data_IF_542935167461
#
_entry.id   IF_542935167461
#
_cell.length_a   1.000
_cell.length_b   1.000
_cell.length_c   1.000
_cell.angle_alpha   90.00
_cell.angle_beta   90.00
_cell.angle_gamma   90.00
#
_symmetry.space_group_name_H-M   'P 1'
#
loop_
_entity.id
_entity.type
_entity.pdbx_description
1 polymer ?
#
# COMPACT_ATOMS: atom_id res chain seq x y z
N UNK A 1 -20.06 20.35 -16.24
CA UNK A 1 -19.55 19.59 -15.47
C UNK A 1 -17.82 19.67 -15.27
N UNK A 2 -17.54 19.82 -14.49
CA UNK A 2 -15.86 19.78 -14.61
C UNK A 2 -15.41 18.35 -14.82
N UNK A 3 -14.55 17.95 -15.83
CA UNK A 3 -14.03 16.70 -16.40
C UNK A 3 -13.45 15.54 -14.91
N UNK A 4 -13.49 14.80 -14.96
CA UNK A 4 -12.67 13.53 -13.69
C UNK A 4 -11.41 14.32 -13.53
N UNK A 5 -10.55 13.91 -14.53
CA UNK A 5 -9.25 14.53 -14.35
C UNK A 5 -8.95 16.10 -13.73
N UNK A 6 -10.08 17.25 -13.62
CA UNK A 6 -9.84 18.24 -12.72
C UNK A 6 -10.01 17.64 -11.16
N UNK A 7 -11.33 17.03 -11.18
CA UNK A 7 -11.97 17.00 -10.33
C UNK A 7 -10.42 16.26 -9.27
N UNK A 8 -10.42 14.93 -9.80
CA UNK A 8 -9.16 14.02 -9.10
C UNK A 8 -8.02 15.34 -9.28
N UNK A 9 -7.36 15.86 -10.29
CA UNK A 9 -6.62 17.30 -9.61
C UNK A 9 -6.41 17.89 -8.49
N UNK A 10 -8.01 18.26 -8.14
CA UNK A 10 -8.24 19.40 -7.07
C UNK A 10 -8.17 18.42 -5.87
N UNK A 11 -8.75 17.36 -5.71
CA UNK A 11 -8.79 15.79 -4.72
C UNK A 11 -6.93 16.29 -3.95
N UNK A 12 -6.63 15.53 -5.34
CA UNK A 12 -4.68 15.63 -4.97
C UNK A 12 -3.84 16.87 -4.65
N UNK A 13 -3.96 18.07 -5.15
CA UNK A 13 -3.52 19.60 -4.16
C UNK A 13 -4.22 19.42 -2.98
N UNK A 14 -5.69 19.27 -2.73
CA UNK A 14 -5.59 19.10 -1.00
C UNK A 14 -5.27 18.42 -0.23
N UNK A 15 -4.89 17.07 -1.08
CA UNK A 15 -4.54 15.93 -0.21
C UNK A 15 -3.14 16.66 -0.16
N UNK A 16 -1.89 16.68 -0.66
CA UNK A 16 -0.61 17.35 -0.89
C UNK A 16 -0.43 18.52 0.43
N UNK A 17 -1.63 19.13 0.24
CA UNK A 17 -2.04 20.34 1.73
C UNK A 17 -2.25 19.97 3.19
N UNK A 18 -2.75 18.20 2.81
CA UNK A 18 -3.14 17.30 3.88
C UNK A 18 -4.54 18.18 4.71
N UNK A 19 -5.35 19.16 3.57
CA UNK A 19 -6.50 19.78 4.22
C UNK A 19 -7.91 18.71 4.16
N UNK A 20 -8.75 18.93 5.27
CA UNK A 20 -9.93 18.38 5.10
C UNK A 20 -10.76 17.74 3.88
N UNK A 21 -11.19 16.86 3.43
CA UNK A 21 -12.33 16.99 2.19
C UNK A 21 -13.35 17.07 2.02
N UNK A 22 -14.74 17.55 1.57
CA UNK A 22 -15.98 18.41 1.92
C UNK A 22 -16.70 17.95 0.80
N UNK A 23 -18.00 17.68 0.80
CA UNK A 23 -18.64 17.48 -0.31
C UNK A 23 -18.27 16.17 -1.45
N UNK A 24 -17.74 15.58 -0.99
CA UNK A 24 -17.20 13.81 -1.63
C UNK A 24 -17.99 13.55 -2.21
N UNK A 25 -19.47 12.89 -1.90
CA UNK A 25 -20.32 12.46 -1.98
C UNK A 25 -20.91 12.56 -3.12
N UNK A 26 -20.60 14.10 -3.69
CA UNK A 26 -21.48 14.83 -4.89
C UNK A 26 -20.66 14.93 -6.24
N UNK A 27 -19.21 14.99 -5.93
CA UNK A 27 -18.34 13.98 -7.04
C UNK A 27 -18.97 12.82 -7.74
N UNK A 28 -19.33 11.84 -7.00
CA UNK A 28 -19.94 10.76 -7.80
C UNK A 28 -20.92 10.87 -8.25
N UNK A 29 -21.90 12.19 -8.61
CA UNK A 29 -22.45 12.44 -9.47
C UNK A 29 -22.10 12.57 -10.78
N UNK A 30 -20.69 12.65 -11.09
CA UNK A 30 -20.17 13.05 -12.20
C UNK A 30 -20.30 11.74 -13.47
N UNK A 31 -20.79 12.01 -14.63
CA UNK A 31 -20.39 10.58 -15.50
C UNK A 31 -18.99 10.55 -15.76
N UNK A 32 -18.39 11.69 -15.96
CA UNK A 32 -16.93 11.08 -16.86
C UNK A 32 -15.94 10.42 -15.80
N UNK A 33 -15.93 10.04 -13.99
CA UNK A 33 -15.38 9.95 -13.40
C UNK A 33 -15.70 8.13 -13.39
N UNK A 34 -16.90 8.17 -13.78
CA UNK A 34 -17.35 6.54 -13.87
C UNK A 34 -17.25 5.99 -15.57
N UNK A 35 -16.52 6.51 -16.23
CA UNK A 35 -16.33 6.81 -17.89
C UNK A 35 -14.73 6.36 -17.29
N UNK A 36 -14.02 7.07 -16.76
CA UNK A 36 -12.53 6.53 -16.46
C UNK A 36 -12.14 5.36 -15.55
N UNK A 37 -13.21 5.64 -14.31
CA UNK A 37 -13.32 3.41 -13.71
C UNK A 37 -13.54 2.76 -14.76
N UNK A 38 -15.05 2.75 -15.77
CA UNK A 38 -14.76 1.80 -16.67
C UNK A 38 -13.53 1.56 -17.30
N UNK A 39 -12.89 2.69 -18.28
CA UNK A 39 -12.04 2.19 -18.68
C UNK A 39 -10.27 1.73 -18.07
N UNK A 40 -10.19 1.99 -16.85
CA UNK A 40 -9.06 1.09 -16.02
C UNK A 40 -9.66 -0.25 -15.50
N UNK A 41 -10.97 -0.20 -15.34
CA UNK A 41 -11.43 -2.14 -15.38
C UNK A 41 -11.04 -2.55 -16.37
N UNK A 42 -11.50 -2.23 -17.43
CA UNK A 42 -11.30 -3.11 -18.64
C UNK A 42 -10.21 -3.34 -19.61
N UNK A 43 -8.89 -2.18 -19.21
CA UNK A 43 -7.81 -2.50 -19.63
C UNK A 43 -6.95 -3.32 -18.92
N UNK A 44 -7.67 -3.93 -17.39
CA UNK A 44 -7.09 -4.83 -16.34
C UNK A 44 -7.34 -6.32 -16.98
N UNK A 45 -6.39 -6.86 -17.58
CA UNK A 45 -6.39 -8.36 -18.31
C UNK A 45 -7.41 -9.35 -17.64
N UNK A 46 -7.72 -9.15 -16.24
CA UNK A 46 -8.61 -9.59 -15.18
C UNK A 46 -10.01 -9.84 -15.46
N UNK A 47 -10.29 -8.52 -16.59
CA UNK A 47 -12.29 -8.57 -17.41
C UNK A 47 -12.06 -9.52 -17.99
N UNK A 48 -11.20 -10.73 -17.97
CA UNK A 48 -12.07 -11.68 -19.15
C UNK A 48 -12.07 -13.11 -17.75
N UNK A 49 -11.89 -12.91 -16.70
CA UNK A 49 -12.84 -13.74 -15.74
C UNK A 49 -14.23 -12.96 -15.42
N UNK A 50 -15.07 -13.58 -16.10
CA UNK A 50 -16.63 -13.52 -16.18
C UNK A 50 -16.83 -12.98 -14.89
N UNK A 51 -17.36 -12.06 -14.32
CA UNK A 51 -18.41 -12.08 -13.43
C UNK A 51 -19.85 -12.36 -14.15
N UNK A 52 -21.19 -12.79 -13.24
CA UNK A 52 -22.28 -12.34 -13.81
C UNK A 52 -23.36 -12.24 -15.20
N UNK A 53 -22.40 -10.92 -15.74
CA UNK A 53 -23.00 -10.59 -16.74
C UNK A 53 -21.86 -10.50 -17.80
N UNK A 54 -21.82 -10.56 -18.75
CA UNK A 54 -21.03 -10.04 -20.07
C UNK A 54 -21.58 -9.08 -20.98
N UNK A 55 -21.17 -7.76 -20.47
CA UNK A 55 -21.22 -6.69 -20.99
C UNK A 55 -20.25 -5.78 -21.40
N UNK A 56 -20.16 -5.47 -22.47
CA UNK A 56 -19.43 -4.63 -23.35
C UNK A 56 -19.60 -3.44 -23.34
N UNK A 57 -18.85 -1.95 -24.12
CA UNK A 57 -19.43 -0.64 -23.89
C UNK A 57 -20.25 -0.52 -24.67
N UNK A 58 -21.28 -0.93 -24.78
CA UNK A 58 -22.72 -0.85 -25.04
C UNK A 58 -23.24 0.22 -24.79
N UNK A 59 -24.70 0.85 -25.18
CA UNK A 59 -25.17 1.58 -24.76
C UNK A 59 -26.04 1.40 -23.75
N UNK A 60 -26.32 -0.28 -23.28
CA UNK A 60 -26.53 -0.62 -21.88
C UNK A 60 -25.81 0.33 -20.37
N UNK A 61 -24.07 -0.04 -20.85
CA UNK A 61 -23.26 0.82 -19.77
C UNK A 61 -23.46 2.26 -19.58
N UNK A 62 -23.80 2.67 -20.46
CA UNK A 62 -23.63 4.28 -19.85
C UNK A 62 -25.27 4.46 -19.46
N UNK A 63 -26.21 4.05 -19.74
CA UNK A 63 -27.64 4.07 -18.78
C UNK A 63 -27.35 3.20 -17.48
N UNK A 64 -26.79 2.34 -17.38
CA UNK A 64 -27.03 1.61 -16.34
C UNK A 64 -25.91 2.99 -15.13
N UNK A 65 -24.51 3.80 -15.96
CA UNK A 65 -24.23 4.51 -15.19
C UNK A 65 -24.95 6.03 -14.45
N UNK A 66 -25.96 5.99 -15.30
CA UNK A 66 -26.71 7.25 -15.16
C UNK A 66 -28.13 6.35 -13.82
N UNK A 67 -28.25 5.31 -14.24
CA UNK A 67 -29.14 4.81 -13.02
C UNK A 67 -28.42 4.85 -11.81
N UNK A 68 -27.31 4.60 -11.83
CA UNK A 68 -26.50 4.62 -10.95
C UNK A 68 -26.01 5.59 -10.35
N UNK A 69 -25.62 7.02 -10.90
CA UNK A 69 -25.88 8.22 -10.50
C UNK A 69 -27.34 8.86 -9.70
N UNK A 70 -28.09 8.47 -10.47
CA UNK A 70 -29.77 9.07 -9.58
C UNK A 70 -29.74 8.29 -8.38
N UNK A 71 -29.54 7.00 -8.11
CA UNK A 71 -29.50 6.05 -7.42
C UNK A 71 -28.43 6.67 -5.99
N UNK A 72 -27.75 7.07 -6.87
CA UNK A 72 -26.63 7.66 -5.43
C UNK A 72 -27.17 8.86 -4.99
N UNK A 73 -27.86 10.04 -5.95
CA UNK A 73 -28.03 11.40 -5.68
C UNK A 73 -29.31 11.43 -4.84
N UNK A 74 -30.57 10.21 -5.08
CA UNK A 74 -31.42 10.02 -4.28
C UNK A 74 -30.99 8.98 -2.96
N UNK A 75 -29.84 8.52 -2.59
CA UNK A 75 -29.30 7.96 -1.49
C UNK A 75 -29.86 6.73 -1.10
N UNK A 76 -30.49 6.15 -2.73
CA UNK A 76 -31.34 4.26 -2.51
C UNK A 76 -30.39 3.87 -2.82
N UNK A 77 -29.19 4.05 -3.44
CA UNK A 77 -27.98 2.90 -3.64
C UNK A 77 -27.76 1.90 -2.29
N UNK A 78 -27.97 0.73 -2.85
CA UNK A 78 -27.41 -0.28 -1.32
C UNK A 78 -26.14 -1.06 -2.30
N UNK A 79 -25.57 -1.73 -1.48
CA UNK A 79 -24.57 -2.53 -1.84
C UNK A 79 -25.07 -4.20 -1.90
N UNK A 80 -24.68 -4.72 -3.24
CA UNK A 80 -25.13 -6.21 -3.24
C UNK A 80 -23.92 -6.89 -2.22
N UNK A 81 -24.74 -7.95 -1.89
CA UNK A 81 -23.41 -8.74 -0.74
C UNK A 81 -22.63 -9.49 -2.07
N UNK A 82 -21.45 -9.95 -1.48
CA UNK A 82 -20.49 -10.45 -2.87
C UNK A 82 -20.34 -11.95 -2.50
N UNK A 83 -20.31 -12.07 -4.32
CA UNK A 83 -20.24 -14.02 -4.38
C UNK A 83 -19.13 -14.35 -4.08
N UNK A 84 -18.98 -15.07 -3.02
CA UNK A 84 -18.04 -16.04 -2.60
C UNK A 84 -17.41 -16.94 -3.32
N UNK A 85 -16.45 -17.04 -3.87
CA UNK A 85 -15.72 -17.97 -4.62
C UNK A 85 -14.16 -18.28 -4.31
N UNK A 86 -13.65 -19.57 -4.22
CA UNK A 86 -12.46 -20.43 -3.86
C UNK A 86 -11.42 -20.22 -4.83
N UNK A 87 -10.23 -20.17 -4.73
CA UNK A 87 -8.88 -20.01 -5.54
C UNK A 87 -8.05 -20.96 -5.08
N UNK A 88 -7.18 -22.23 -5.87
CA UNK A 88 -6.52 -23.06 -4.86
C UNK A 88 -4.91 -22.12 -4.82
N UNK A 89 -4.23 -22.28 -3.82
CA UNK A 89 -2.97 -21.31 -3.49
C UNK A 89 -2.02 -22.75 -3.60
N UNK A 90 -0.96 -22.23 -4.36
CA UNK A 90 0.24 -22.88 -4.77
C UNK A 90 0.53 -23.93 -3.24
N UNK A 91 0.37 -23.87 -2.18
CA UNK A 91 0.08 -24.55 -0.68
C UNK A 91 -1.03 -25.86 -0.83
N UNK A 92 -1.60 -25.83 -1.72
CA UNK A 92 -3.35 -26.57 -1.27
C UNK A 92 -4.32 -25.91 -0.69
N UNK A 93 -3.97 -24.68 -0.33
CA UNK A 93 -5.16 -24.02 0.56
C UNK A 93 -5.92 -23.23 -0.20
N UNK A 94 -7.30 -23.29 0.15
CA UNK A 94 -8.21 -22.26 -0.74
C UNK A 94 -8.06 -21.33 -0.14
N UNK A 95 -8.34 -20.04 -0.96
CA UNK A 95 -8.34 -18.35 -1.01
C UNK A 95 -9.73 -18.05 -1.39
N UNK A 96 -10.95 -17.42 -0.45
CA UNK A 96 -11.75 -17.45 -0.57
C UNK A 96 -11.67 -15.90 -1.52
N UNK A 97 -12.21 -15.82 -2.74
CA UNK A 97 -12.64 -14.41 -3.32
C UNK A 97 -13.70 -14.16 -3.37
N UNK A 98 -14.18 -13.02 -3.34
CA UNK A 98 -15.36 -11.97 -3.42
C UNK A 98 -15.60 -11.45 -4.73
N UNK A 99 -16.23 -11.77 -5.27
CA UNK A 99 -16.78 -11.40 -6.94
C UNK A 99 -17.92 -10.67 -6.86
N UNK A 100 -17.33 -8.86 -6.67
CA UNK A 100 -18.87 -7.96 -6.82
C UNK A 100 -19.65 -8.04 -8.05
N UNK A 101 -20.95 -7.51 -8.27
CA UNK A 101 -21.46 -6.94 -9.28
C UNK A 101 -20.73 -6.12 -10.16
N UNK A 102 -20.85 -6.05 -11.24
CA UNK A 102 -20.11 -5.21 -12.37
C UNK A 102 -20.88 -3.84 -11.58
N UNK A 103 -21.79 -3.20 -11.48
CA UNK A 103 -22.32 -1.44 -10.60
C UNK A 103 -21.17 -1.33 -9.78
N UNK A 104 -21.44 -2.86 -8.87
CA UNK A 104 -20.66 -2.25 -7.37
C UNK A 104 -19.31 -1.92 -7.64
N UNK A 105 -18.62 -2.66 -8.69
CA UNK A 105 -16.98 -2.58 -9.00
C UNK A 105 -16.82 -1.71 -9.45
N UNK A 106 -17.82 -1.02 -10.42
CA UNK A 106 -17.81 0.35 -10.99
C UNK A 106 -17.64 1.42 -10.08
N UNK A 107 -18.62 1.28 -8.84
CA UNK A 107 -18.70 2.08 -7.97
C UNK A 107 -17.71 1.73 -6.97
N UNK A 108 -16.84 1.11 -6.94
CA UNK A 108 -15.64 0.70 -6.07
C UNK A 108 -14.66 1.42 -6.89
N UNK A 109 -14.14 1.26 -7.93
CA UNK A 109 -13.44 1.88 -8.62
C UNK A 109 -13.28 3.65 -8.86
N UNK A 110 -14.56 4.37 -8.64
CA UNK A 110 -14.74 5.46 -8.58
C UNK A 110 -14.81 6.14 -7.59
N UNK A 111 -14.56 5.23 -5.88
CA UNK A 111 -14.51 5.57 -4.78
C UNK A 111 -13.05 5.37 -4.97
N UNK A 112 -12.26 4.45 -5.54
CA UNK A 112 -10.92 4.31 -5.15
C UNK A 112 -10.10 5.05 -5.85
N UNK A 113 -10.39 5.88 -7.23
CA UNK A 113 -10.05 7.07 -7.85
C UNK A 113 -9.72 8.05 -6.68
N UNK A 114 -11.42 8.25 -6.63
CA UNK A 114 -11.34 9.71 -5.56
C UNK A 114 -9.74 9.67 -4.45
N UNK A 115 -10.26 7.96 -3.42
CA UNK A 115 -9.27 8.23 -2.29
C UNK A 115 -7.76 7.81 -2.82
N UNK A 116 -7.09 7.14 -4.12
CA UNK A 116 -6.07 7.21 -3.99
C UNK A 116 -5.43 8.99 -4.14
N UNK A 117 -6.66 9.49 -5.35
CA UNK A 117 -5.96 11.26 -5.65
C UNK A 117 -5.86 11.70 -4.24
N UNK A 118 -6.38 11.62 -3.38
CA UNK A 118 -6.16 12.10 -1.81
C UNK A 118 -5.20 11.52 -1.03
N UNK A 119 -5.40 10.46 -0.72
CA UNK A 119 -4.51 9.72 0.23
C UNK A 119 -2.58 9.68 -0.50
N UNK A 120 -2.75 9.29 -1.73
CA UNK A 120 -1.33 8.82 -2.79
C UNK A 120 -0.32 9.88 -2.14
N UNK A 121 -0.28 10.92 -2.39
CA UNK A 121 0.42 11.94 -1.61
C UNK A 121 0.99 12.00 -0.31
N UNK A 122 0.08 11.83 0.45
CA UNK A 122 0.49 11.61 1.95
C UNK A 122 0.81 10.22 2.48
N UNK A 123 0.97 9.39 2.22
CA UNK A 123 1.18 8.09 2.47
C UNK A 123 2.87 8.30 2.72
N UNK A 124 3.95 7.31 3.46
CA UNK A 124 5.00 7.18 3.53
C UNK A 124 5.80 6.85 2.41
N UNK A 125 6.97 7.08 2.19
CA UNK A 125 7.58 6.93 0.83
C UNK A 125 8.44 5.96 1.31
N UNK A 126 8.60 4.57 2.05
CA UNK A 126 8.68 3.41 2.60
C UNK A 126 7.70 2.37 2.76
N UNK A 127 6.25 3.29 2.22
CA UNK A 127 5.49 2.21 1.87
C UNK A 127 4.97 1.99 0.31
N UNK A 128 5.24 0.53 -0.34
CA UNK A 128 4.90 0.36 -1.77
C UNK A 128 4.20 -0.44 -2.37
N UNK A 129 3.09 -1.25 -0.96
CA UNK A 129 2.19 -1.97 -1.80
C UNK A 129 1.14 -1.39 -2.56
N UNK A 130 0.40 -1.80 -3.56
CA UNK A 130 -0.56 -1.72 -3.83
C UNK A 130 -0.74 0.04 -4.02
N UNK A 131 -0.14 0.78 -4.67
CA UNK A 131 0.50 1.92 -4.67
C UNK A 131 0.31 2.71 -6.61
N UNK A 132 0.05 3.15 -6.60
CA UNK A 132 0.65 3.87 -8.19
C UNK A 132 1.68 3.76 -8.82
N UNK A 133 2.51 3.69 -9.15
CA UNK A 133 4.08 3.78 -10.01
C UNK A 133 4.82 2.87 -8.67
N UNK A 134 4.67 2.37 -7.74
CA UNK A 134 5.19 1.35 -6.98
C UNK A 134 4.90 -0.34 -7.05
N UNK A 135 6.12 -0.51 -6.82
CA UNK A 135 6.19 -2.31 -6.57
C UNK A 135 7.12 -3.31 -6.11
N UNK A 136 7.05 -4.58 -5.93
CA UNK A 136 8.06 -5.29 -5.41
C UNK A 136 9.76 -4.71 -6.12
N UNK A 137 9.57 -4.11 -7.24
CA UNK A 137 11.20 -4.06 -7.38
C UNK A 137 11.55 -2.57 -6.89
N UNK A 138 10.51 -1.56 -6.48
CA UNK A 138 10.88 -0.48 -5.85
C UNK A 138 11.21 -0.46 -4.43
N UNK A 139 10.37 -1.30 -3.77
CA UNK A 139 10.86 -1.85 -2.20
C UNK A 139 12.22 -2.34 -1.95
N UNK A 140 12.43 -3.30 -3.07
CA UNK A 140 13.89 -4.57 -2.93
C UNK A 140 15.10 -3.19 -3.43
N UNK A 141 14.50 -2.36 -4.12
CA UNK A 141 15.77 -1.29 -4.64
C UNK A 141 16.02 -0.46 -3.55
N UNK A 142 15.03 -0.31 -2.86
CA UNK A 142 15.32 0.87 -1.68
C UNK A 142 15.80 0.41 -0.50
N UNK A 143 15.82 -1.08 -0.31
CA UNK A 143 16.32 -1.93 0.67
C UNK A 143 18.13 -1.75 0.01
N UNK A 144 17.86 -2.17 -1.43
CA UNK A 144 19.15 -2.40 -2.13
C UNK A 144 20.43 -1.23 -1.56
N UNK A 145 19.40 0.01 -2.16
CA UNK A 145 20.75 1.38 -2.17
C UNK A 145 20.72 1.88 -0.56
N UNK A 146 19.81 1.63 -0.09
CA UNK A 146 19.48 2.43 1.44
C UNK A 146 20.26 1.06 2.43
N UNK A 147 19.99 0.06 2.72
CA UNK A 147 20.08 -0.34 3.94
C UNK A 147 22.09 -1.34 3.99
N UNK A 148 22.38 -0.46 3.64
CA UNK A 148 23.91 -0.74 3.49
C UNK A 148 24.40 -1.03 4.74
N UNK A 149 25.20 -2.30 5.48
CA UNK A 149 25.88 -2.52 6.16
C UNK A 149 24.59 -3.10 7.39
N UNK A 150 23.59 -3.33 7.21
CA UNK A 150 22.32 -3.47 7.98
C UNK A 150 22.86 -5.48 8.52
N UNK A 151 22.94 -5.64 9.46
CA UNK A 151 23.12 -7.27 10.63
C UNK A 151 22.23 -8.13 10.51
N UNK A 152 20.80 -7.35 10.99
CA UNK A 152 19.89 -7.67 11.13
C UNK A 152 18.66 -7.63 10.57
N UNK A 153 18.07 -8.56 10.09
CA UNK A 153 16.59 -8.54 9.57
C UNK A 153 15.21 -9.10 10.55
N UNK A 154 14.48 -8.40 10.69
CA UNK A 154 13.20 -8.38 11.52
C UNK A 154 12.11 -8.50 10.36
N UNK A 155 11.55 -9.89 9.77
CA UNK A 155 10.39 -9.70 9.17
C UNK A 155 9.12 -9.92 9.92
N UNK A 156 8.11 -9.20 9.16
CA UNK A 156 6.88 -9.07 10.56
C UNK A 156 5.95 -9.37 9.25
N UNK A 157 4.63 -10.31 9.60
CA UNK A 157 3.82 -10.53 8.61
C UNK A 157 2.26 -10.46 9.65
N UNK A 158 1.36 -9.27 9.07
CA UNK A 158 0.43 -9.05 9.59
C UNK A 158 -0.32 -10.41 9.10
N UNK A 159 -0.48 -11.18 10.35
CA UNK A 159 -1.59 -12.17 9.75
C UNK A 159 -2.93 -11.64 9.13
N UNK A 160 -3.01 -11.54 7.81
CA UNK A 160 -4.74 -12.06 7.58
C UNK A 160 -5.08 -10.09 7.57
N UNK A 161 -4.35 -9.60 7.46
CA UNK A 161 -4.74 -7.92 7.87
C UNK A 161 -5.93 -7.44 7.21
N UNK A 162 -5.98 -8.12 5.37
CA UNK A 162 -7.62 -7.84 4.96
C UNK A 162 -8.77 -8.80 5.47
N UNK A 163 -8.05 -9.80 6.16
CA UNK A 163 -9.71 -10.70 7.12
C UNK A 163 -9.90 -9.92 8.09
N UNK A 164 -8.93 -9.31 8.53
CA UNK A 164 -9.27 -8.81 10.37
C UNK A 164 -9.01 -7.32 10.80
N UNK A 165 -9.15 -6.51 9.06
CA UNK A 165 -9.64 -5.31 9.36
C UNK A 165 -10.96 -4.81 10.22
N UNK A 166 -10.42 -4.01 11.44
CA UNK A 166 -11.63 -3.15 11.90
C UNK A 166 -12.50 -2.09 11.27
N UNK A 167 -13.53 -2.63 11.39
CA UNK A 167 -14.54 -1.11 10.03
C UNK A 167 -14.51 -0.12 10.92
N UNK A 168 -14.56 -0.21 12.63
CA UNK A 168 -14.87 1.00 13.23
C UNK A 168 -13.54 1.66 13.20
N UNK A 169 -12.47 1.34 13.26
CA UNK A 169 -10.99 1.71 13.77
C UNK A 169 -10.59 2.36 12.13
N UNK A 170 -11.20 1.86 10.80
CA UNK A 170 -11.06 2.33 9.41
C UNK A 170 -12.05 3.11 9.17
N UNK A 171 -13.20 3.80 9.83
CA UNK A 171 -14.13 4.79 9.30
C UNK A 171 -13.42 5.70 10.19
N UNK A 172 -13.34 5.67 11.47
CA UNK A 172 -12.34 6.50 12.06
C UNK A 172 -11.74 7.00 11.59
N UNK A 173 -10.33 6.36 11.41
CA UNK A 173 -9.49 6.93 10.27
C UNK A 173 -9.65 7.64 9.41
N UNK A 174 -11.19 7.13 8.25
CA UNK A 174 -11.75 8.16 7.47
C UNK A 174 -11.92 9.02 7.50
N UNK A 175 -12.83 9.59 8.66
CA UNK A 175 -13.47 10.61 9.33
C UNK A 175 -12.54 11.62 9.73
N UNK A 176 -10.89 11.43 10.21
CA UNK A 176 -10.39 12.60 10.55
C UNK A 176 -10.03 13.25 8.99
N UNK A 177 -10.22 12.77 7.77
CA UNK A 177 -9.71 13.72 6.86
C UNK A 177 -10.45 13.44 5.85
N UNK A 178 -11.98 12.62 5.73
CA UNK A 178 -12.87 13.13 4.48
C UNK A 178 -14.39 13.36 5.51
N UNK A 179 -14.53 14.90 5.64
CA UNK A 179 -15.79 15.31 6.27
C UNK A 179 -16.83 15.48 5.54
N UNK A 180 -17.27 14.26 5.32
CA UNK A 180 -18.65 14.37 4.26
C UNK A 180 -18.89 12.60 4.56
N UNK A 181 -20.00 12.84 5.64
CA UNK A 181 -20.86 11.72 6.72
C UNK A 181 -21.87 10.72 5.27
N UNK A 182 -22.29 11.34 4.25
CA UNK A 182 -22.75 10.38 3.19
C UNK A 182 -21.61 8.96 2.47
N UNK A 183 -20.49 10.21 2.41
CA UNK A 183 -19.40 9.04 1.79
C UNK A 183 -19.14 8.24 2.64
N UNK A 184 -18.74 8.35 3.53
CA UNK A 184 -18.43 7.83 4.61
C UNK A 184 -19.26 6.59 4.67
N UNK A 185 -20.75 6.89 5.38
CA UNK A 185 -21.54 5.61 5.61
C UNK A 185 -21.87 5.27 4.07
N UNK A 186 -21.23 5.52 2.86
CA UNK A 186 -21.47 4.79 1.92
C UNK A 186 -20.27 3.65 1.90
N UNK A 187 -19.33 4.12 2.10
CA UNK A 187 -17.69 3.04 2.71
C UNK A 187 -18.47 2.36 3.63
N UNK A 188 -18.83 2.66 4.81
CA UNK A 188 -19.64 1.74 5.61
C UNK A 188 -20.21 0.73 5.29
N UNK A 189 -21.14 1.06 4.46
CA UNK A 189 -22.44 0.05 3.88
C UNK A 189 -21.40 -0.72 2.91
N UNK A 190 -20.36 -0.77 2.63
CA UNK A 190 -19.49 -1.56 1.76
C UNK A 190 -18.80 -2.57 2.68
N UNK A 191 -18.37 -1.66 3.41
CA UNK A 191 -17.84 -3.05 4.35
C UNK A 191 -18.75 -3.99 5.24
N UNK A 192 -19.49 -3.54 5.02
CA UNK A 192 -21.28 -4.42 6.35
C UNK A 192 -21.97 -5.27 5.21
N UNK A 193 -21.34 -5.02 3.63
CA UNK A 193 -22.22 -5.62 2.47
C UNK A 193 -22.78 -6.78 2.65
N UNK A 194 -21.69 -8.09 3.31
CA UNK A 194 -21.89 -9.02 3.64
C UNK A 194 -21.04 -9.86 2.27
N UNK A 195 -21.59 -10.50 2.05
CA UNK A 195 -21.16 -12.20 1.43
C UNK A 195 -22.28 -13.25 1.24
N UNK A 196 -22.67 -13.75 -0.15
CA UNK A 196 -23.21 -14.85 -0.29
C UNK A 196 -22.07 -16.06 -0.57
N UNK A 197 -22.14 -17.57 0.26
CA UNK A 197 -21.85 -18.77 0.25
C UNK A 197 -22.73 -19.68 -0.04
N UNK A 198 -22.55 -20.78 -0.77
CA UNK A 198 -23.65 -21.47 -0.93
C UNK A 198 -24.94 -21.14 -0.90
N UNK A 199 -25.71 -20.50 -1.74
CA UNK A 199 -26.91 -19.81 -1.73
C UNK A 199 -27.20 -18.98 0.01
N UNK A 200 -26.32 -18.63 0.84
CA UNK A 200 -26.66 -18.37 2.13
C UNK A 200 -26.12 -17.19 2.28
N UNK A 201 -26.45 -16.38 2.91
CA UNK A 201 -26.30 -14.94 3.45
C UNK A 201 -25.38 -14.96 4.65
N UNK A 202 -24.18 -14.00 4.55
CA UNK A 202 -23.15 -14.32 5.59
C UNK A 202 -22.44 -12.61 5.98
N UNK A 203 -22.97 -12.23 6.98
CA UNK A 203 -22.65 -10.50 7.20
C UNK A 203 -21.18 -10.37 7.82
N UNK A 204 -20.32 -9.40 7.26
CA UNK A 204 -19.54 -9.52 7.68
C UNK A 204 -18.61 -8.42 8.78
N UNK A 205 -18.47 -9.50 9.57
CA UNK A 205 -18.09 -8.44 10.94
C UNK A 205 -17.20 -7.96 10.98
N UNK A 206 -15.81 -8.80 10.21
CA UNK A 206 -14.35 -7.93 10.27
C UNK A 206 -13.76 -7.57 8.87
N UNK A 207 -13.46 -7.13 8.39
CA UNK A 207 -12.12 -7.58 7.08
C UNK A 207 -12.49 -6.61 5.54
N UNK A 208 -12.04 -6.32 4.61
CA UNK A 208 -12.50 -6.17 3.57
C UNK A 208 -12.90 -6.76 2.32
N UNK A 209 -14.02 -6.73 1.82
CA UNK A 209 -14.21 -7.81 0.99
C UNK A 209 -13.13 -8.30 -0.08
N UNK A 210 -12.38 -9.21 0.02
CA UNK A 210 -11.07 -10.25 -0.58
C UNK A 210 -11.83 -10.08 -2.35
N UNK A 211 -10.68 -9.00 -2.73
CA UNK A 211 -11.36 -8.79 -4.03
C UNK A 211 -11.99 -7.85 -4.39
N UNK A 212 -12.44 -6.80 -3.42
CA UNK A 212 -12.88 -5.64 -3.85
C UNK A 212 -12.00 -4.50 -4.47
N UNK A 213 -12.09 -3.97 -5.55
CA UNK A 213 -11.78 -3.05 -6.00
C UNK A 213 -10.86 -1.95 -4.84
N UNK A 214 -11.65 -1.48 -4.00
CA UNK A 214 -11.11 -0.36 -2.96
C UNK A 214 -10.55 -1.56 -2.17
N UNK A 215 -10.75 -2.13 -1.78
CA UNK A 215 -9.55 -2.91 -1.04
C UNK A 215 -8.36 -3.05 -0.42
N UNK A 216 -7.31 -2.50 -1.58
CA UNK A 216 -6.02 -2.41 -1.12
C UNK A 216 -5.84 -0.53 -1.05
N UNK A 217 -6.67 0.18 -1.33
CA UNK A 217 -6.77 1.35 -1.07
C UNK A 217 -6.73 1.78 0.56
N UNK A 218 -8.00 0.86 1.03
CA UNK A 218 -8.19 1.19 2.89
C UNK A 218 -7.84 0.50 3.17
N UNK A 219 -6.64 -0.62 3.26
CA UNK A 219 -5.99 -1.31 3.77
C UNK A 219 -4.49 -0.44 3.95
N UNK A 220 -4.64 0.19 2.78
CA UNK A 220 -2.95 1.41 3.11
C UNK A 220 -3.21 2.42 3.56
N UNK A 221 -4.38 2.75 3.81
CA UNK A 221 -4.90 4.07 4.68
C UNK A 221 -5.27 3.86 5.88
N UNK A 222 -5.70 2.21 6.32
CA UNK A 222 -5.09 2.09 7.59
C UNK A 222 -3.51 1.36 8.25
N UNK A 223 -2.62 1.31 6.97
CA UNK A 223 -1.25 1.23 8.09
C UNK A 223 -0.78 2.24 7.90
N UNK A 224 -0.95 3.00 6.94
CA UNK A 224 -0.19 4.04 6.86
C UNK A 224 -0.20 4.57 8.79
N UNK A 225 -1.28 4.59 9.29
CA UNK A 225 -1.07 4.65 10.87
C UNK A 225 0.00 4.21 11.69
N UNK A 226 0.14 2.88 11.25
CA UNK A 226 1.20 2.13 11.70
C UNK A 226 2.36 2.92 11.22
N UNK A 227 2.16 3.12 9.39
CA UNK A 227 3.61 3.41 9.05
C UNK A 227 4.06 4.82 9.62
N UNK A 228 3.43 5.61 10.00
CA UNK A 228 3.48 7.10 10.55
C UNK A 228 3.45 6.53 12.43
N UNK A 229 3.42 5.52 13.28
CA UNK A 229 4.22 5.22 14.27
C UNK A 229 5.49 4.96 14.29
N UNK A 230 5.64 4.04 13.36
CA UNK A 230 6.72 3.54 13.25
C UNK A 230 8.17 4.44 12.84
N UNK A 231 7.67 5.56 11.90
CA UNK A 231 8.49 6.76 11.53
C UNK A 231 8.92 7.95 12.30
N UNK A 232 7.52 8.08 13.32
CA UNK A 232 8.14 9.29 14.56
C UNK A 232 8.28 8.76 15.92
N UNK A 233 7.85 7.09 16.28
CA UNK A 233 8.21 7.07 17.55
C UNK A 233 8.96 6.33 17.71
N UNK A 234 9.31 4.92 16.56
CA UNK A 234 10.14 3.39 16.99
C UNK A 234 11.43 4.21 16.47
N UNK A 235 10.96 4.43 14.82
CA UNK A 235 12.73 4.79 14.53
C UNK A 235 13.41 5.73 14.69
N UNK A 236 13.46 6.95 15.63
CA UNK A 236 13.79 7.90 16.59
C UNK A 236 14.37 7.10 17.85
N UNK A 237 13.24 6.43 18.60
CA UNK A 237 13.86 5.98 19.82
C UNK A 237 14.92 4.90 19.93
N UNK A 238 14.81 4.44 18.63
CA UNK A 238 15.79 2.74 18.26
C UNK A 238 17.10 3.25 17.69
N UNK A 239 17.02 4.29 17.27
CA UNK A 239 18.30 4.76 15.79
C UNK A 239 19.44 5.78 17.04
N UNK A 240 20.04 5.31 17.25
CA UNK A 240 21.34 5.99 18.31
C UNK A 240 22.95 5.75 17.46
N UNK A 241 23.25 7.19 17.93
CA UNK A 241 24.91 7.13 17.33
C UNK A 241 24.65 7.77 15.81
N UNK A 242 26.00 8.61 15.51
CA UNK A 242 25.71 9.52 14.28
C UNK A 242 26.69 8.36 13.11
N UNK A 243 28.23 7.96 13.97
CA UNK A 243 28.74 7.11 13.12
C UNK A 243 29.30 6.17 13.99
N UNK A 244 29.22 5.01 13.34
CA UNK A 244 29.91 3.69 14.19
C UNK A 244 31.88 4.30 14.76
N UNK A 245 31.73 3.80 15.96
CA UNK A 245 33.19 3.42 16.40
C UNK A 245 34.24 3.51 15.57
N UNK A 246 35.49 3.73 15.19
CA UNK A 246 36.91 3.48 14.27
C UNK A 246 37.28 1.97 15.29
N UNK A 247 37.14 0.50 14.39
CA UNK A 247 37.90 -0.27 14.42
C UNK A 247 39.30 -0.14 15.07
N UNK A 248 39.70 -0.12 16.11
CA UNK A 248 41.34 0.06 16.86
C UNK A 248 42.32 -0.90 16.55
N UNK A 249 42.29 -2.03 16.20
CA UNK A 249 42.75 -2.79 15.26
C UNK A 249 42.92 -2.31 13.64
N UNK A 250 42.50 -1.97 13.07
CA UNK A 250 42.08 -1.24 11.61
C UNK A 250 43.39 -0.06 11.75
N UNK A 251 42.76 0.71 12.55
CA UNK A 251 43.37 1.98 12.68
C UNK A 251 45.52 1.97 13.17
N UNK A 252 45.50 0.80 14.42
CA UNK A 252 47.07 0.43 14.21
C UNK A 252 47.73 -0.06 13.21
N UNK A 253 46.41 -0.71 12.44
CA UNK A 253 47.74 -1.52 11.06
C UNK A 253 47.89 -0.02 9.97
N UNK A 254 46.53 0.81 9.75
CA UNK A 254 46.74 2.16 9.21
C UNK A 254 47.70 2.50 9.58
N UNK A 255 48.09 2.93 10.98
CA UNK A 255 49.18 3.68 10.89
C UNK A 255 50.47 2.98 10.93
N UNK A 256 51.13 1.93 10.93
CA UNK A 256 52.16 0.58 11.25
C UNK A 256 52.20 1.23 9.42
N UNK A 257 51.41 0.52 8.67
CA UNK A 257 51.52 0.68 7.39
C UNK A 257 52.30 1.93 6.72
N UNK A 258 51.59 3.34 7.43
CA UNK A 258 52.09 4.43 6.82
C UNK A 258 53.38 4.75 7.53
N UNK A 259 53.54 4.51 8.51
CA UNK A 259 54.95 4.42 9.06
C UNK A 259 56.72 3.07 8.23
N UNK A 260 55.77 2.40 7.86
CA UNK A 260 56.54 1.49 7.54
C UNK A 260 56.54 2.49 5.75
N UNK A 261 55.81 2.83 5.27
CA UNK A 261 55.98 3.40 3.83
C UNK A 261 56.92 4.45 3.83
N UNK A 262 56.75 5.43 4.94
CA UNK A 262 58.03 6.46 5.22
C UNK A 262 59.04 5.92 5.24
N UNK A 263 59.56 4.74 5.60
CA UNK A 263 60.55 4.21 6.25
C UNK A 263 61.44 3.49 4.95
N UNK A 264 60.79 3.39 3.75
CA UNK A 264 60.68 3.21 2.33
C UNK A 264 60.74 1.59 2.00
N UNK A 265 60.15 0.82 3.43
CA UNK A 265 59.98 -0.85 2.96
C UNK A 265 58.90 -1.23 3.07
N UNK A 266 58.77 -1.65 1.49
CA UNK A 266 57.32 -1.57 0.59
C UNK A 266 56.47 -2.82 1.01
N UNK A 267 57.93 -3.82 1.53
CA UNK A 267 56.77 -5.60 1.48
C UNK A 267 56.46 -5.18 2.72
N UNK A 268 56.69 -4.98 3.56
CA UNK A 268 56.29 -4.71 4.86
C UNK A 268 54.89 -3.81 5.21
N UNK A 269 55.01 -3.00 4.42
CA UNK A 269 54.00 -2.01 4.31
C UNK A 269 52.78 -2.72 3.47
N UNK A 270 53.38 -3.33 2.50
CA UNK A 270 52.31 -4.39 1.55
C UNK A 270 51.42 -5.49 2.41
N UNK A 271 51.92 -5.98 3.26
CA UNK A 271 52.05 -7.31 4.23
C UNK A 271 50.32 -6.36 5.24
N UNK A 272 51.09 -5.57 5.81
CA UNK A 272 50.28 -4.69 6.45
C UNK A 272 49.04 -4.27 5.97
N UNK A 273 48.95 -4.16 5.09
CA UNK A 273 47.66 -3.46 3.59
C UNK A 273 46.76 -4.78 3.71
N UNK A 274 47.18 -6.30 3.63
CA UNK A 274 46.55 -7.53 3.25
C UNK A 274 45.92 -7.86 4.43
N UNK A 275 46.64 -7.19 5.96
CA UNK A 275 46.12 -7.78 6.94
C UNK A 275 45.01 -6.96 7.01
N UNK A 276 45.20 -5.20 6.93
CA UNK A 276 44.25 -4.50 7.02
C UNK A 276 42.75 -4.46 6.14
N UNK A 277 42.97 -5.01 5.55
CA UNK A 277 42.30 -5.42 4.33
C UNK A 277 40.82 -6.49 4.55
N UNK A 278 41.74 -7.36 5.62
CA UNK A 278 40.46 -8.05 5.97
C UNK A 278 39.54 -7.74 7.45
N UNK A 279 40.04 -6.61 7.72
CA UNK A 279 39.23 -6.30 8.75
C UNK A 279 38.32 -4.89 8.41
N UNK A 280 37.48 -4.73 8.99
CA UNK A 280 36.32 -3.80 8.79
C UNK A 280 37.17 -2.54 9.29
N UNK A 281 36.78 -1.23 8.44
CA UNK A 281 37.27 -0.01 9.27
C UNK A 281 36.83 0.92 10.26
N UNK A 282 35.48 0.20 10.88
CA UNK A 282 34.54 0.33 11.87
C UNK A 282 34.05 -0.64 12.45
N UNK A 283 33.78 -0.58 13.57
CA UNK A 283 33.22 -1.75 14.58
C UNK A 283 31.93 -2.07 14.33
N UNK A 284 31.76 -3.57 13.47
CA UNK A 284 30.60 -3.87 13.52
C UNK A 284 29.73 -4.06 14.24
N UNK A 285 30.39 -3.81 15.48
CA UNK A 285 29.92 -4.53 16.85
C UNK A 285 29.26 -3.50 17.76
N UNK A 286 29.42 -2.37 17.42
CA UNK A 286 29.67 -0.92 18.14
C UNK A 286 28.09 -0.83 19.26
N UNK A 287 28.48 -0.86 20.12
CA UNK A 287 27.16 -0.81 21.24
C UNK A 287 26.68 0.49 21.00
N UNK A 288 27.29 1.20 20.54
CA UNK A 288 26.65 3.06 21.02
C UNK A 288 26.06 3.56 19.27
N UNK A 289 26.30 2.54 18.78
CA UNK A 289 25.74 2.53 17.12
C UNK A 289 24.30 1.43 16.87
N UNK A 290 23.61 2.11 16.46
CA UNK A 290 22.32 1.51 15.93
C UNK A 290 21.44 2.47 15.25
N UNK A 291 21.17 1.80 13.52
CA UNK A 291 20.21 2.14 12.79
C UNK A 291 19.17 1.18 12.70
N UNK A 292 17.51 1.63 12.79
CA UNK A 292 16.67 0.90 12.48
C UNK A 292 16.15 1.75 11.27
N UNK A 293 15.73 0.58 10.49
CA UNK A 293 15.14 0.89 8.93
C UNK A 293 13.56 0.33 8.53
N UNK A 294 12.81 1.17 8.15
CA UNK A 294 11.51 0.53 7.79
C UNK A 294 11.53 0.63 6.73
N UNK A 295 10.94 -1.10 5.98
CA UNK A 295 10.21 -0.71 4.27
C UNK A 295 8.94 -1.29 4.74
N UNK A 296 7.98 -1.22 4.52
CA UNK A 296 6.74 -1.76 4.15
C UNK A 296 5.97 -1.86 2.20
N UNK A 297 6.04 -3.47 2.40
CA UNK A 297 5.33 -4.18 0.87
C UNK A 297 4.40 -4.67 1.64
N UNK A 298 3.28 -4.85 0.85
CA UNK A 298 1.82 -5.46 0.98
C UNK A 298 1.80 -6.54 1.89
N UNK A 299 0.67 -6.87 2.18
CA UNK A 299 0.17 -8.06 2.97
C UNK A 299 0.26 -8.89 2.01
N UNK A 300 1.17 -9.21 1.20
CA UNK A 300 1.34 -10.85 0.62
C UNK A 300 0.07 -11.09 -0.42
N UNK A 301 -0.28 -10.44 -1.49
CA UNK A 301 -1.17 -10.78 -2.30
C UNK A 301 -0.35 -10.86 -3.82
N UNK A 302 0.47 -11.68 -3.50
CA UNK A 302 0.89 -12.36 -4.31
C UNK A 302 -0.62 -12.92 -5.63
N UNK A 303 -0.59 -12.00 -6.81
CA UNK A 303 -1.07 -12.00 -8.01
C UNK A 303 -0.24 -12.81 -8.82
N UNK A 304 -0.52 -14.27 -8.61
CA UNK A 304 0.21 -14.81 -10.10
C UNK A 304 -0.78 -14.43 -11.56
N UNK A 305 -0.28 -14.45 -12.79
CA UNK A 305 0.40 -15.50 -13.72
C UNK A 305 1.62 -14.80 -14.09
N UNK A 306 2.94 -15.29 -14.23
CA UNK A 306 3.74 -15.76 -15.27
C UNK A 306 3.21 -17.28 -16.42
N UNK A 307 3.20 -16.88 -17.42
CA UNK A 307 2.37 -18.02 -18.44
C UNK A 307 1.99 -17.02 -19.76
#
# INVERSE_FOLDING_TARGET
MRSAEQILGIIRERGKRGLPLEDIYRQLYNPTLYLMAYARLYSNEGAMTRGTTSETVDGMALKKIEQLIDDLRHERYRWTPVRRTYIEKKNGKLRPLGIPTWTDKLLQEAIRLILEAYYEPQFSPHSHGFRPDRGCHTALREIEQTWTGTKWWVEGDIAQCFDRLDHHILVNILREKLHDNRFIQLIQWLLEAGYVEEWRYHPTLSGSPQGGVVSPILSNIYLDKLDAYVEQEVLPAYTRGEQRQRNPLYNRLRVREQYYRKQGNRQKALELRRERQKLPERDPLDPDYRRLRFVRYADDVRHLTGG
#
